data_IF_484503946815
#
_entry.id   IF_484503946815
#
_cell.length_a   1.000
_cell.length_b   1.000
_cell.length_c   1.000
_cell.angle_alpha   90.00
_cell.angle_beta   90.00
_cell.angle_gamma   90.00
#
_symmetry.space_group_name_H-M   'P 1'
#
loop_
_entity.id
_entity.type
_entity.pdbx_description
1 polymer ?
#
# COMPACT_ATOMS: atom_id res chain seq x y z
N UNK A 1 -27.77 -21.19 2.69
CA UNK A 1 -28.24 -18.97 2.43
C UNK A 1 -28.22 -18.68 4.12
N UNK A 2 -28.60 -19.26 5.22
CA UNK A 2 -28.49 -18.84 5.92
C UNK A 2 -27.01 -18.08 6.76
N UNK A 3 -25.83 -19.48 6.28
CA UNK A 3 -24.52 -19.09 6.58
C UNK A 3 -24.04 -17.45 6.24
N UNK A 4 -24.35 -17.28 4.89
CA UNK A 4 -24.16 -16.30 4.29
C UNK A 4 -24.58 -14.86 4.82
N UNK A 5 -25.94 -14.86 5.30
CA UNK A 5 -26.12 -13.84 5.85
C UNK A 5 -26.06 -13.39 7.45
N UNK A 6 -25.43 -14.59 7.95
CA UNK A 6 -24.26 -14.58 9.23
C UNK A 6 -23.50 -13.85 9.17
N UNK A 7 -22.74 -14.23 8.49
CA UNK A 7 -21.38 -13.69 7.72
C UNK A 7 -21.30 -12.37 7.55
N UNK A 8 -22.45 -11.81 5.95
CA UNK A 8 -22.72 -10.79 6.23
C UNK A 8 -23.06 -9.54 6.96
N UNK A 9 -24.11 -10.35 7.81
CA UNK A 9 -24.06 -8.97 9.08
C UNK A 9 -22.95 -9.11 10.18
N UNK A 10 -22.28 -9.76 10.16
CA UNK A 10 -20.96 -9.69 11.30
C UNK A 10 -20.13 -8.46 10.52
N UNK A 11 -19.44 -8.46 9.82
CA UNK A 11 -19.36 -7.75 8.56
C UNK A 11 -19.81 -6.12 8.70
N UNK A 12 -21.03 -6.22 9.33
CA UNK A 12 -22.28 -4.65 9.34
C UNK A 12 -21.81 -4.19 10.73
N UNK A 13 -21.37 -3.09 10.81
CA UNK A 13 -21.01 -3.22 12.33
C UNK A 13 -22.19 -2.31 12.70
N UNK A 14 -22.47 -2.27 13.85
CA UNK A 14 -23.47 -1.33 15.05
C UNK A 14 -23.87 -0.85 14.99
N UNK A 15 -25.08 0.34 14.28
CA UNK A 15 -25.12 1.39 14.58
C UNK A 15 -24.48 2.09 15.90
N UNK A 16 -23.63 3.32 15.84
CA UNK A 16 -23.02 3.68 16.73
C UNK A 16 -21.26 3.35 16.95
N UNK A 17 -21.08 2.24 16.04
CA UNK A 17 -19.48 1.96 15.74
C UNK A 17 -19.23 2.32 14.46
N UNK A 18 -18.07 2.76 14.80
CA UNK A 18 -16.85 3.43 13.69
C UNK A 18 -15.67 2.06 13.49
N UNK A 19 -15.89 2.40 12.08
CA UNK A 19 -14.04 0.73 11.52
C UNK A 19 -13.61 1.90 11.76
N UNK A 20 -12.43 0.89 12.79
CA UNK A 20 -10.92 1.77 13.44
C UNK A 20 -10.47 1.41 11.72
N UNK A 21 -10.33 2.78 10.53
CA UNK A 21 -9.54 2.95 9.55
C UNK A 21 -8.38 4.24 9.89
N UNK A 22 -8.94 4.91 10.72
CA UNK A 22 -7.95 5.74 10.94
C UNK A 22 -7.56 6.16 12.28
N UNK A 23 -7.94 5.50 13.50
CA UNK A 23 -7.98 5.62 14.74
C UNK A 23 -6.80 4.90 15.09
N UNK A 24 -6.21 5.36 16.24
CA UNK A 24 -5.15 4.64 16.97
C UNK A 24 -3.64 5.29 17.07
N UNK A 25 -2.35 4.77 17.43
CA UNK A 25 -1.72 5.67 17.63
C UNK A 25 -0.69 5.68 16.36
N UNK A 26 -0.69 4.83 15.35
CA UNK A 26 0.12 4.89 13.91
C UNK A 26 -0.61 5.19 12.86
N UNK A 27 -2.00 6.12 13.27
CA UNK A 27 -2.94 6.52 12.02
C UNK A 27 -1.59 7.63 10.94
N UNK A 28 -1.73 7.44 9.68
CA UNK A 28 -0.82 8.23 8.89
C UNK A 28 -0.91 9.83 9.28
N UNK A 29 -2.10 10.14 9.73
CA UNK A 29 -2.05 11.32 9.84
C UNK A 29 -1.19 12.47 11.59
N UNK A 30 -1.28 10.76 12.81
CA UNK A 30 -0.62 11.05 13.82
C UNK A 30 0.87 10.34 14.02
N UNK A 31 1.25 9.52 13.29
CA UNK A 31 1.99 8.66 13.17
C UNK A 31 3.86 9.29 13.17
N UNK A 32 4.04 10.18 12.29
CA UNK A 32 4.84 11.02 12.18
C UNK A 32 5.23 11.62 14.19
N UNK A 33 3.89 12.32 14.06
CA UNK A 33 4.23 13.20 15.81
C UNK A 33 4.37 12.34 17.05
N UNK A 34 3.38 10.81 16.89
CA UNK A 34 3.79 9.84 17.95
C UNK A 34 5.09 8.78 17.81
N UNK A 35 5.29 8.75 16.91
CA UNK A 35 6.84 7.91 16.63
C UNK A 35 8.05 8.98 16.88
N UNK A 36 7.98 10.38 16.92
CA UNK A 36 9.14 11.38 17.49
C UNK A 36 8.70 11.40 19.19
N UNK A 37 7.37 10.89 19.47
CA UNK A 37 7.28 11.14 21.06
C UNK A 37 7.61 10.10 21.81
N UNK A 38 7.60 8.48 20.61
CA UNK A 38 8.13 7.72 21.62
C UNK A 38 9.60 7.28 21.53
N UNK A 39 10.53 7.96 20.16
CA UNK A 39 11.90 7.67 20.69
C UNK A 39 12.25 8.54 21.18
N UNK A 40 11.23 9.89 22.01
CA UNK A 40 11.96 10.67 23.25
C UNK A 40 11.94 10.23 24.50
N UNK A 41 10.88 9.23 24.60
CA UNK A 41 10.82 8.75 25.67
C UNK A 41 11.60 7.80 25.87
N UNK A 42 11.98 7.24 25.12
CA UNK A 42 12.77 6.20 24.59
C UNK A 42 14.32 6.20 25.00
N UNK A 43 14.66 7.96 24.86
CA UNK A 43 16.07 8.11 24.69
C UNK A 43 16.57 7.62 23.72
N UNK A 44 15.95 7.41 22.32
CA UNK A 44 16.62 7.43 20.92
C UNK A 44 16.11 7.75 19.70
N UNK A 45 16.35 7.86 18.34
CA UNK A 45 16.64 8.92 17.57
C UNK A 45 15.72 8.08 16.65
N UNK A 46 15.08 9.17 16.21
CA UNK A 46 13.92 8.68 15.00
C UNK A 46 14.28 9.22 13.85
N UNK A 47 14.77 8.24 13.19
CA UNK A 47 15.37 8.50 11.59
C UNK A 47 14.66 8.80 10.58
N UNK A 48 13.23 9.05 10.64
CA UNK A 48 11.97 9.11 9.74
C UNK A 48 12.07 7.67 8.57
N UNK A 49 11.66 8.25 7.50
CA UNK A 49 11.21 6.88 6.36
C UNK A 49 12.81 7.15 5.43
N UNK A 50 13.19 6.01 5.85
CA UNK A 50 14.72 6.23 4.82
C UNK A 50 14.58 6.09 3.70
N UNK A 51 13.23 6.10 2.74
CA UNK A 51 13.03 5.96 1.41
C UNK A 51 12.16 7.40 1.07
N UNK A 52 12.01 8.10 1.95
CA UNK A 52 11.40 9.37 1.57
C UNK A 52 11.95 9.72 0.37
N UNK A 53 13.39 10.14 -0.08
CA UNK A 53 13.77 10.91 -1.01
C UNK A 53 13.93 10.04 -2.27
N UNK A 54 13.28 8.53 -1.99
CA UNK A 54 14.12 7.81 -3.42
C UNK A 54 12.48 7.98 -4.40
N UNK A 55 12.63 8.36 -5.57
CA UNK A 55 11.47 8.22 -6.51
C UNK A 55 10.88 6.51 -6.42
N UNK A 56 9.28 6.33 -7.27
CA UNK A 56 8.94 5.49 -7.19
C UNK A 56 10.14 4.32 -7.76
N UNK A 57 10.44 5.04 -9.33
CA UNK A 57 11.25 4.40 -9.95
C UNK A 57 12.65 3.22 -8.96
N UNK A 58 12.78 4.39 -8.58
CA UNK A 58 14.38 3.93 -7.75
C UNK A 58 13.78 2.99 -6.48
N UNK A 59 12.55 3.04 -6.28
CA UNK A 59 12.02 1.89 -5.14
C UNK A 59 11.65 1.07 -5.65
N UNK A 60 11.22 1.10 -6.79
CA UNK A 60 11.04 -0.64 -7.67
C UNK A 60 12.14 -1.22 -8.00
N UNK A 61 13.25 -0.61 -8.40
CA UNK A 61 14.64 -1.19 -8.82
C UNK A 61 14.99 -1.70 -7.44
N UNK A 62 15.40 -1.27 -6.14
CA UNK A 62 15.44 -1.64 -5.08
C UNK A 62 14.83 -2.68 -4.52
N UNK A 63 13.50 -3.19 -4.57
CA UNK A 63 12.82 -3.62 -3.91
C UNK A 63 13.09 -5.37 -5.27
N UNK A 64 12.98 -5.13 -6.29
CA UNK A 64 12.60 -6.02 -7.58
C UNK A 64 14.16 -6.64 -7.68
N UNK A 65 15.03 -5.60 -7.81
CA UNK A 65 16.57 -6.04 -8.19
C UNK A 65 16.81 -5.62 -9.63
N UNK A 66 15.56 -5.29 -10.50
CA UNK A 66 15.43 -5.42 -11.89
C UNK A 66 14.71 -4.29 -12.41
N UNK A 67 14.78 -3.92 -13.38
CA UNK A 67 13.71 -3.36 -14.17
C UNK A 67 12.59 -3.53 -14.39
N UNK A 68 11.54 -3.62 -13.70
CA UNK A 68 10.09 -3.92 -13.58
C UNK A 68 9.00 -3.26 -15.10
N UNK A 69 10.07 -2.77 -15.96
CA UNK A 69 9.43 -2.07 -17.31
C UNK A 69 10.20 -2.90 -18.34
N UNK A 70 10.68 -3.85 -17.92
CA UNK A 70 11.21 -4.73 -19.51
C UNK A 70 10.97 -6.32 -18.84
N UNK A 71 10.68 -7.00 -19.48
CA UNK A 71 10.76 -8.96 -19.81
C UNK A 71 11.80 -9.29 -19.44
N UNK A 72 11.88 -10.06 -18.14
CA UNK A 72 13.25 -11.26 -18.00
C UNK A 72 13.59 -11.88 -18.61
N UNK A 73 12.85 -11.95 -19.66
CA UNK A 73 12.87 -12.85 -20.72
C UNK A 73 13.18 -13.03 -22.03
N UNK A 74 12.77 -12.04 -22.82
CA UNK A 74 12.90 -10.80 -23.85
C UNK A 74 13.87 -9.80 -24.22
N UNK A 75 14.00 -8.85 -22.81
CA UNK A 75 14.16 -7.78 -22.39
C UNK A 75 13.21 -6.47 -23.26
N UNK A 76 12.08 -7.11 -23.88
CA UNK A 76 11.14 -6.49 -24.53
C UNK A 76 10.15 -5.38 -23.37
N UNK A 77 9.74 -4.15 -24.10
CA UNK A 77 9.49 -3.11 -22.75
C UNK A 77 7.92 -3.55 -22.59
N UNK A 78 7.65 -3.38 -21.27
CA UNK A 78 6.04 -3.70 -20.91
C UNK A 78 5.09 -2.72 -20.99
N UNK A 79 4.29 -2.70 -21.78
CA UNK A 79 3.19 -1.75 -21.54
C UNK A 79 2.23 -1.76 -20.91
N UNK A 80 1.40 -0.70 -20.08
CA UNK A 80 0.48 -0.74 -19.04
C UNK A 80 -1.05 -1.33 -19.94
N UNK A 81 -1.23 -2.27 -19.71
CA UNK A 81 -2.89 -2.78 -20.43
C UNK A 81 -3.99 -1.42 -19.56
N UNK A 82 -4.41 -1.27 -20.10
CA UNK A 82 -6.01 -0.29 -19.28
C UNK A 82 -6.98 -1.28 -18.71
N UNK A 83 -7.26 -1.13 -17.13
CA UNK A 83 -8.13 -2.31 -16.83
C UNK A 83 -9.74 -2.28 -17.97
N UNK A 84 -9.63 -3.77 -18.11
CA UNK A 84 -11.23 -4.02 -19.10
C UNK A 84 -10.75 -3.89 -20.35
N UNK A 85 -9.74 -3.82 -20.60
CA UNK A 85 -9.30 -3.75 -22.34
C UNK A 85 -8.70 -4.74 -22.54
N UNK A 86 -9.82 -5.80 -23.09
CA UNK A 86 -9.50 -7.15 -24.27
C UNK A 86 -7.73 -7.02 -24.94
N UNK A 87 -6.87 -7.98 -24.67
CA UNK A 87 -5.63 -7.70 -25.39
C UNK A 87 -6.15 -7.83 -26.88
N UNK A 88 -6.97 -8.34 -27.68
CA UNK A 88 -7.40 -8.09 -29.28
C UNK A 88 -8.25 -7.09 -29.69
N UNK A 89 -8.56 -5.94 -28.18
CA UNK A 89 -8.64 -4.41 -28.83
C UNK A 89 -7.53 -3.87 -29.33
N UNK A 90 -6.10 -3.89 -28.81
CA UNK A 90 -5.13 -3.16 -29.31
C UNK A 90 -4.44 -3.48 -30.20
N UNK A 91 -4.02 -3.06 -31.68
CA UNK A 91 -3.43 -2.42 -32.61
C UNK A 91 -1.98 -2.27 -32.58
N UNK A 92 -0.98 -3.76 -32.47
CA UNK A 92 -0.08 -3.35 -32.05
C UNK A 92 0.86 -3.41 -33.43
#
# INVERSE_FOLDING_TARGET
GTEFLRLFLRHILPKGFNRVRFSGFLTNSQKTKKLKLIHRLRNTIYKGNPVKELKTADLMMLLFQRDICHCSKCSGTLIHLPRGVPLTALQF
#
